data_IF_858895608974
#
_entry.id   IF_858895608974
#
_cell.length_a   1.000
_cell.length_b   1.000
_cell.length_c   1.000
_cell.angle_alpha   90.00
_cell.angle_beta   90.00
_cell.angle_gamma   90.00
#
_symmetry.space_group_name_H-M   'P 1'
#
loop_
_entity.id
_entity.type
_entity.pdbx_description
1 polymer ?
#
# COMPACT_ATOMS: atom_id res chain seq x y z
N UNK A 1 -6.99 -14.97 21.80
CA UNK A 1 -6.52 -14.05 20.90
C UNK A 1 -4.64 -14.29 21.20
N UNK A 2 -4.35 -13.74 22.29
CA UNK A 2 -2.47 -14.10 22.39
C UNK A 2 -1.93 -14.96 22.44
N UNK A 3 -2.61 -15.68 22.68
CA UNK A 3 -1.78 -17.22 21.85
C UNK A 3 -2.01 -17.36 20.79
N UNK A 4 -2.51 -17.25 19.37
CA UNK A 4 -3.09 -17.23 18.37
C UNK A 4 -2.43 -16.31 17.85
N UNK A 5 -2.39 -14.75 18.39
CA UNK A 5 -1.44 -14.00 17.51
C UNK A 5 0.03 -14.49 17.42
N UNK A 6 0.89 -14.93 18.98
CA UNK A 6 1.76 -15.07 18.84
C UNK A 6 2.16 -16.65 18.08
N UNK A 7 1.78 -17.90 18.11
CA UNK A 7 1.52 -18.44 17.29
C UNK A 7 1.76 -18.15 15.51
N UNK A 8 0.69 -17.28 14.84
CA UNK A 8 0.67 -16.62 14.21
C UNK A 8 1.98 -15.55 13.41
N UNK A 9 2.67 -15.21 14.41
CA UNK A 9 4.10 -14.77 14.14
C UNK A 9 5.53 -15.67 14.47
N UNK A 10 4.91 -16.51 15.47
CA UNK A 10 6.13 -17.76 15.24
C UNK A 10 6.25 -18.86 14.11
N UNK A 11 5.22 -18.65 13.51
CA UNK A 11 4.72 -19.55 12.30
C UNK A 11 5.62 -18.50 11.02
N UNK A 12 5.79 -17.30 10.91
CA UNK A 12 6.38 -16.03 9.96
C UNK A 12 7.58 -16.53 11.04
N UNK A 13 8.47 -16.59 11.66
CA UNK A 13 9.44 -15.87 12.44
C UNK A 13 10.83 -15.93 11.26
N UNK A 14 10.54 -17.31 10.67
CA UNK A 14 12.16 -17.27 9.25
C UNK A 14 11.40 -16.11 7.95
N UNK A 15 10.42 -16.12 8.03
CA UNK A 15 10.14 -14.63 7.16
C UNK A 15 10.41 -13.48 7.64
N UNK A 16 9.99 -12.79 8.66
CA UNK A 16 10.61 -12.08 9.84
C UNK A 16 12.10 -11.73 9.54
N UNK A 17 12.77 -12.62 9.84
CA UNK A 17 14.37 -12.64 9.88
C UNK A 17 14.85 -12.35 8.52
N UNK A 18 14.41 -13.13 6.89
CA UNK A 18 14.59 -12.84 5.57
C UNK A 18 14.57 -10.93 5.62
N UNK A 19 12.92 -10.84 6.40
CA UNK A 19 12.87 -9.08 5.77
C UNK A 19 13.96 -8.67 6.33
N UNK A 20 14.08 -8.70 7.68
CA UNK A 20 15.16 -7.95 8.24
C UNK A 20 16.55 -8.04 8.00
N UNK A 21 16.92 -9.06 7.28
CA UNK A 21 18.17 -9.68 6.65
C UNK A 21 17.96 -8.48 5.67
N UNK A 22 17.09 -8.03 4.53
CA UNK A 22 17.31 -7.74 3.54
C UNK A 22 16.94 -6.45 3.04
N UNK A 23 16.12 -5.39 4.27
CA UNK A 23 15.96 -4.47 4.93
C UNK A 23 17.24 -3.94 5.68
N UNK A 24 18.52 -4.42 5.76
CA UNK A 24 19.66 -3.94 6.37
C UNK A 24 20.44 -3.77 5.04
N UNK A 25 20.13 -4.69 3.91
CA UNK A 25 21.14 -4.33 2.96
C UNK A 25 21.92 -3.18 2.42
N UNK A 26 22.67 -2.61 2.64
CA UNK A 26 23.23 -1.62 2.10
C UNK A 26 23.33 -0.10 3.48
N UNK A 27 23.11 -0.90 4.00
CA UNK A 27 23.29 -0.39 5.69
C UNK A 27 24.60 0.21 5.81
N UNK A 28 25.82 -0.84 5.13
CA UNK A 28 27.01 -0.52 5.48
C UNK A 28 27.63 0.22 4.65
N UNK A 29 27.06 0.89 3.57
CA UNK A 29 27.50 2.07 2.18
C UNK A 29 27.18 3.02 2.70
N UNK A 30 26.09 3.40 3.79
CA UNK A 30 25.28 4.60 4.57
C UNK A 30 26.46 5.57 5.16
N UNK A 31 26.73 6.82 4.83
CA UNK A 31 27.30 7.74 5.26
C UNK A 31 27.07 7.31 7.26
N UNK A 32 28.20 7.39 7.69
CA UNK A 32 27.97 7.85 9.95
C UNK A 32 27.68 8.62 9.71
N UNK A 33 26.32 9.43 10.60
CA UNK A 33 26.34 10.43 10.80
C UNK A 33 26.00 10.31 12.76
N UNK A 34 26.07 11.62 13.46
CA UNK A 34 26.05 11.97 14.39
C UNK A 34 25.10 12.97 15.49
N UNK A 35 24.41 13.10 16.15
CA UNK A 35 24.06 14.26 17.05
C UNK A 35 25.28 14.89 17.78
N UNK A 36 25.73 15.70 17.54
CA UNK A 36 26.26 16.88 18.37
C UNK A 36 25.73 18.09 18.64
N UNK A 37 25.64 18.57 19.94
CA UNK A 37 24.77 20.19 20.25
C UNK A 37 23.14 19.93 19.37
N UNK A 38 22.48 19.08 18.90
CA UNK A 38 20.82 18.64 18.72
C UNK A 38 21.08 19.00 16.81
N UNK A 39 22.40 19.22 16.38
CA UNK A 39 22.30 18.91 15.38
C UNK A 39 23.06 17.77 14.80
N UNK A 40 22.88 17.22 13.52
CA UNK A 40 23.13 16.01 12.86
C UNK A 40 24.59 16.43 12.32
N UNK A 41 25.25 15.54 12.43
CA UNK A 41 26.90 15.74 11.28
C UNK A 41 27.80 14.83 10.81
N UNK A 42 28.09 14.93 9.69
CA UNK A 42 28.65 13.88 9.55
C UNK A 42 29.75 13.50 10.28
N UNK A 43 30.43 11.97 10.40
CA UNK A 43 31.28 11.57 11.00
C UNK A 43 32.67 10.58 10.63
N UNK A 44 32.53 10.92 8.95
CA UNK A 44 33.46 11.31 7.94
C UNK A 44 33.79 9.53 7.24
N UNK A 45 33.32 8.64 7.97
CA UNK A 45 33.33 7.10 7.41
C UNK A 45 32.42 6.53 6.97
N UNK A 46 31.67 5.86 6.26
CA UNK A 46 30.78 4.73 5.90
C UNK A 46 30.35 4.15 7.94
N UNK A 47 29.26 3.22 7.71
CA UNK A 47 28.66 2.64 8.35
C UNK A 47 29.39 1.39 8.81
N UNK A 48 29.72 1.27 7.64
CA UNK A 48 30.26 -0.29 7.52
C UNK A 48 31.72 -0.25 7.40
N UNK A 49 32.53 1.20 7.36
CA UNK A 49 34.03 1.60 7.78
C UNK A 49 34.15 1.74 9.21
N UNK A 50 33.53 1.97 9.33
CA UNK A 50 33.03 2.38 11.33
C UNK A 50 32.74 1.06 11.86
N UNK A 51 32.18 0.06 11.71
CA UNK A 51 31.74 -1.35 12.21
C UNK A 51 32.80 -2.40 12.01
N UNK A 52 33.54 -2.05 10.61
CA UNK A 52 34.34 -2.96 10.62
C UNK A 52 36.28 -2.59 11.31
N UNK A 53 36.21 -1.64 11.83
CA UNK A 53 37.43 -0.85 12.88
C UNK A 53 36.87 -0.77 14.31
N UNK A 54 35.48 -1.68 14.63
CA UNK A 54 35.09 -1.67 15.95
C UNK A 54 34.91 -1.00 16.77
N UNK A 55 34.07 0.13 16.30
CA UNK A 55 33.89 1.60 16.47
C UNK A 55 32.57 1.80 16.48
N UNK A 56 31.80 2.08 17.70
CA UNK A 56 30.33 1.85 18.67
C UNK A 56 29.91 2.99 16.85
N UNK A 57 28.50 2.39 16.56
CA UNK A 57 27.71 2.95 15.69
C UNK A 57 26.53 4.29 16.19
N UNK A 58 26.18 3.52 17.22
CA UNK A 58 25.53 4.76 18.18
C UNK A 58 26.04 5.36 18.58
N UNK A 59 25.39 7.15 18.49
CA UNK A 59 26.02 8.18 19.35
C UNK A 59 25.59 8.18 20.45
N UNK A 60 26.67 8.95 21.39
CA UNK A 60 26.57 8.78 23.05
C UNK A 60 25.20 9.83 23.28
N UNK A 61 24.28 10.57 22.34
CA UNK A 61 23.45 11.55 22.65
C UNK A 61 22.00 10.64 22.23
N UNK A 62 22.23 9.47 21.53
CA UNK A 62 21.12 8.66 20.73
C UNK A 62 20.97 7.29 21.18
N UNK A 63 21.56 6.85 22.10
CA UNK A 63 21.54 5.61 22.17
C UNK A 63 20.41 5.10 23.32
N UNK A 64 19.94 4.13 21.99
CA UNK A 64 18.50 3.39 23.14
C UNK A 64 18.76 2.44 23.76
N UNK A 65 18.61 3.05 24.68
CA UNK A 65 18.95 2.16 26.32
C UNK A 65 18.19 0.62 26.31
N UNK A 66 16.92 0.80 25.83
CA UNK A 66 16.23 -0.91 25.95
C UNK A 66 16.84 -1.85 24.77
N UNK A 67 17.48 -1.35 23.40
CA UNK A 67 18.14 -1.98 23.14
C UNK A 67 19.66 -2.70 23.72
N UNK A 68 20.05 -2.35 25.04
CA UNK A 68 20.97 -2.98 25.84
C UNK A 68 22.61 -3.09 24.88
N UNK A 69 23.47 -3.27 25.58
CA UNK A 69 24.64 -3.55 25.20
C UNK A 69 24.96 -4.23 24.20
N UNK A 70 25.29 -3.76 22.75
CA UNK A 70 25.48 -3.75 21.53
C UNK A 70 26.90 -4.35 21.46
N UNK A 71 27.20 -5.11 20.61
CA UNK A 71 28.54 -5.75 20.28
C UNK A 71 28.69 -4.50 18.64
N UNK A 72 29.93 -3.61 19.17
CA UNK A 72 30.13 -2.87 18.09
C UNK A 72 30.46 -3.69 16.51
N UNK A 73 29.51 -3.01 15.79
CA UNK A 73 29.88 -3.25 14.42
C UNK A 73 28.63 -4.91 13.89
N UNK A 74 27.64 -4.93 14.85
CA UNK A 74 26.63 -5.68 14.90
C UNK A 74 25.23 -5.18 14.30
N UNK A 75 24.13 -5.76 14.05
CA UNK A 75 23.35 -5.81 13.57
C UNK A 75 22.50 -4.58 14.46
N UNK A 76 22.35 -4.84 16.10
CA UNK A 76 21.35 -4.20 17.04
C UNK A 76 22.34 -2.50 16.93
N UNK A 77 23.75 -2.96 16.92
CA UNK A 77 24.32 -1.81 17.16
C UNK A 77 24.48 -0.52 15.79
N UNK A 78 24.36 -1.17 14.65
CA UNK A 78 23.50 -0.93 13.21
C UNK A 78 22.29 0.31 13.79
N UNK A 79 21.20 -0.66 15.11
CA UNK A 79 19.79 0.01 14.62
C UNK A 79 20.14 1.41 16.09
N UNK A 80 20.78 1.16 16.90
CA UNK A 80 21.31 2.11 17.19
C UNK A 80 21.98 3.40 16.58
N UNK A 81 22.15 3.49 15.22
CA UNK A 81 22.96 4.52 14.25
C UNK A 81 22.04 5.52 13.83
N UNK A 82 22.45 6.63 13.63
CA UNK A 82 21.24 7.70 12.67
C UNK A 82 21.79 7.60 11.62
N UNK A 83 20.14 7.93 10.65
CA UNK A 83 20.09 8.40 9.25
C UNK A 83 20.26 9.84 8.83
N UNK A 84 20.37 10.09 7.66
CA UNK A 84 20.57 11.89 7.38
C UNK A 84 19.63 12.35 7.65
N UNK A 85 18.91 11.88 8.44
CA UNK A 85 17.75 13.11 8.08
C UNK A 85 17.63 13.32 10.02
N UNK A 86 18.55 12.73 10.88
CA UNK A 86 18.56 12.08 12.10
C UNK A 86 17.50 11.31 13.15
N UNK A 87 16.76 10.60 11.91
CA UNK A 87 15.94 9.57 12.39
C UNK A 87 16.70 8.21 12.95
N UNK A 88 16.54 7.82 14.19
CA UNK A 88 17.35 6.13 14.48
C UNK A 88 16.94 5.67 13.27
N UNK A 89 17.96 4.63 13.25
CA UNK A 89 17.77 3.52 12.24
C UNK A 89 16.84 2.49 12.79
N UNK A 90 16.82 2.18 14.63
CA UNK A 90 15.87 1.75 14.59
C UNK A 90 14.17 1.73 14.89
N UNK A 91 14.20 3.14 14.89
CA UNK A 91 12.63 4.07 14.51
C UNK A 91 12.02 3.76 13.07
N UNK A 92 13.23 3.47 12.05
CA UNK A 92 13.07 3.26 10.53
C UNK A 92 12.61 2.34 10.69
N UNK A 93 13.35 1.01 11.19
CA UNK A 93 13.02 -0.27 10.99
C UNK A 93 11.89 -0.94 11.53
N UNK A 94 11.57 0.14 12.76
CA UNK A 94 9.84 -0.79 13.32
C UNK A 94 9.09 -0.07 12.32
N UNK A 95 9.12 0.92 11.38
CA UNK A 95 7.97 1.52 10.91
C UNK A 95 8.35 0.68 9.13
N UNK A 96 9.38 0.09 9.00
CA UNK A 96 9.67 -0.06 7.63
C UNK A 96 9.51 -1.74 7.63
N UNK A 97 9.73 -2.05 8.89
CA UNK A 97 9.82 -3.72 9.08
C UNK A 97 8.93 -4.15 9.74
N UNK A 98 9.03 -4.06 11.23
CA UNK A 98 7.89 -4.84 12.51
C UNK A 98 6.40 -4.29 12.40
N UNK A 99 6.02 -2.84 12.11
CA UNK A 99 4.95 -2.62 12.15
C UNK A 99 4.34 -3.33 10.77
N UNK A 100 4.96 -3.44 9.65
CA UNK A 100 4.49 -3.72 8.53
C UNK A 100 3.80 -5.67 8.89
N UNK A 101 4.70 -6.18 9.54
CA UNK A 101 4.80 -7.33 9.83
C UNK A 101 4.21 -7.92 10.43
N UNK A 102 3.92 -6.90 12.12
CA UNK A 102 3.06 -7.83 12.99
C UNK A 102 1.57 -7.07 12.53
N UNK A 103 1.31 -6.09 11.55
CA UNK A 103 -0.30 -5.87 11.27
C UNK A 103 -0.01 -7.30 10.15
N UNK A 104 -0.09 -7.37 9.44
CA UNK A 104 0.54 -9.11 8.57
C UNK A 104 0.10 -10.32 9.24
N UNK A 105 0.86 -10.39 10.23
CA UNK A 105 0.65 -11.56 11.17
C UNK A 105 -0.89 -11.66 12.05
N UNK A 106 -0.77 -10.15 12.51
CA UNK A 106 -2.40 -9.95 13.19
C UNK A 106 -3.56 -10.52 12.48
N UNK A 107 -3.43 -10.30 11.14
CA UNK A 107 -4.50 -10.10 9.95
C UNK A 107 -4.78 -12.09 9.77
N UNK A 108 -3.41 -12.98 9.63
CA UNK A 108 -3.56 -14.14 9.50
C UNK A 108 -4.26 -15.23 10.89
N UNK A 109 -3.85 -14.17 12.19
CA UNK A 109 -4.46 -14.54 13.05
C UNK A 109 -6.05 -14.30 13.22
N UNK A 110 -6.35 -13.44 12.99
CA UNK A 110 -7.79 -12.75 12.64
C UNK A 110 -8.72 -13.91 12.10
N UNK A 111 -7.99 -14.18 10.55
CA UNK A 111 -8.39 -14.81 10.08
C UNK A 111 -8.56 -16.76 10.21
N UNK A 112 -7.81 -17.07 11.11
CA UNK A 112 -7.37 -18.29 11.86
C UNK A 112 -8.82 -18.59 13.17
N UNK A 113 -8.66 -17.46 13.68
CA UNK A 113 -9.67 -16.98 14.41
C UNK A 113 -11.30 -17.39 14.07
N UNK A 114 -11.54 -16.27 12.99
CA UNK A 114 -13.56 -16.12 12.57
C UNK A 114 -13.56 -17.35 11.94
N UNK A 115 -12.53 -18.12 11.73
CA UNK A 115 -12.32 -19.94 11.26
C UNK A 115 -12.95 -20.90 12.66
N UNK A 116 -12.03 -20.61 13.59
CA UNK A 116 -11.82 -22.00 14.94
C UNK A 116 -13.30 -21.62 15.80
N UNK A 117 -13.31 -20.02 15.84
CA UNK A 117 -14.49 -19.73 16.72
C UNK A 117 -15.54 -18.58 16.18
N UNK A 118 -16.27 -19.39 14.84
CA UNK A 118 -16.98 -18.24 14.79
C UNK A 118 -18.32 -17.15 15.40
N UNK A 119 -18.59 -17.82 16.56
CA UNK A 119 -19.46 -17.25 17.70
C UNK A 119 -18.70 -16.09 18.11
N UNK A 120 -17.51 -16.49 18.77
CA UNK A 120 -16.63 -15.77 19.76
C UNK A 120 -16.00 -14.52 18.97
N UNK A 121 -15.50 -14.85 17.36
CA UNK A 121 -15.37 -13.67 16.60
C UNK A 121 -16.67 -12.93 16.43
N UNK A 122 -17.65 -13.36 16.30
CA UNK A 122 -19.16 -12.29 15.61
C UNK A 122 -19.47 -11.34 17.31
N UNK A 123 -19.04 -11.90 18.35
CA UNK A 123 -18.74 -11.20 19.86
C UNK A 123 -18.17 -9.85 20.10
N UNK A 124 -16.79 -10.62 19.49
CA UNK A 124 -15.57 -9.55 19.39
C UNK A 124 -15.97 -8.63 18.04
N UNK A 125 -16.73 -8.86 17.07
CA UNK A 125 -16.61 -7.94 16.26
C UNK A 125 -17.54 -6.33 16.34
N UNK A 126 -19.08 -7.22 17.75
CA UNK A 126 -19.66 -6.28 18.28
C UNK A 126 -18.95 -5.39 19.47
N UNK A 127 -18.17 -6.20 20.23
CA UNK A 127 -17.04 -5.18 21.08
C UNK A 127 -16.82 -4.07 20.12
N UNK A 128 -15.66 -4.46 18.91
CA UNK A 128 -14.69 -3.48 18.45
C UNK A 128 -15.86 -2.32 17.18
N UNK A 129 -17.18 -2.87 17.35
CA UNK A 129 -17.73 -2.11 16.30
C UNK A 129 -17.60 -2.70 15.36
N UNK A 130 -16.93 -3.42 14.68
CA UNK A 130 -16.21 -3.68 13.14
C UNK A 130 -17.32 -4.39 12.59
N UNK A 131 -17.75 -4.57 11.64
CA UNK A 131 -18.57 -5.78 10.63
C UNK A 131 -17.81 -6.73 10.11
N UNK A 132 -16.66 -6.86 9.86
CA UNK A 132 -15.70 -8.27 10.18
C UNK A 132 -14.78 -8.31 8.35
N UNK A 133 -15.58 -7.47 7.55
CA UNK A 133 -15.33 -7.14 5.93
C UNK A 133 -14.08 -7.02 5.88
N UNK A 134 -13.28 -6.20 6.79
CA UNK A 134 -12.19 -5.78 6.71
C UNK A 134 -11.58 -6.52 7.74
N UNK A 135 -10.40 -7.40 7.66
CA UNK A 135 -9.97 -8.35 8.65
C UNK A 135 -8.71 -7.13 9.31
N UNK A 136 -8.17 -6.41 8.32
CA UNK A 136 -7.20 -5.48 8.82
C UNK A 136 -7.37 -4.10 9.95
N UNK A 137 -8.77 -3.65 9.37
CA UNK A 137 -9.19 -3.04 10.00
C UNK A 137 -10.03 -3.48 11.58
N UNK A 138 -10.64 -4.86 11.71
CA UNK A 138 -10.60 -5.56 13.10
C UNK A 138 -8.89 -5.50 13.75
N UNK A 139 -8.30 -5.80 13.22
CA UNK A 139 -6.40 -6.04 13.98
C UNK A 139 -6.53 -4.22 14.38
N UNK A 140 -6.36 -3.68 13.77
CA UNK A 140 -6.39 -2.18 14.09
C UNK A 140 -6.79 -1.63 15.63
N UNK A 141 -8.16 -1.97 14.64
CA UNK A 141 -9.18 -1.78 16.08
C UNK A 141 -8.94 -2.50 17.67
N UNK A 142 -8.45 -3.56 17.32
CA UNK A 142 -8.34 -4.33 18.87
C UNK A 142 -6.48 -4.04 18.57
N UNK A 143 -6.19 -3.18 17.99
CA UNK A 143 -4.43 -2.88 18.92
C UNK A 143 -3.83 -4.13 18.67
N UNK A 144 -3.95 -5.46 18.28
CA UNK A 144 -3.18 -6.49 18.20
C UNK A 144 -1.36 -6.52 17.64
N UNK A 145 -1.19 -5.25 17.13
CA UNK A 145 -0.47 -5.12 16.15
C UNK A 145 0.50 -4.80 17.39
N UNK A 146 0.37 -4.07 18.54
CA UNK A 146 1.79 -3.60 19.26
C UNK A 146 1.88 -4.71 20.31
N UNK A 147 1.31 -5.62 20.65
CA UNK A 147 2.43 -6.89 21.43
C UNK A 147 2.88 -7.49 20.75
N UNK A 148 2.12 -7.80 19.37
CA UNK A 148 3.14 -8.53 18.18
C UNK A 148 4.47 -7.73 17.47
N UNK A 149 4.51 -6.37 17.45
CA UNK A 149 5.88 -5.63 17.07
C UNK A 149 6.86 -6.04 17.96
N UNK A 150 6.45 -5.50 19.51
CA UNK A 150 7.25 -6.49 20.77
C UNK A 150 8.01 -7.55 20.50
N UNK A 151 7.07 -8.96 20.29
CA UNK A 151 7.32 -10.11 20.33
C UNK A 151 8.26 -9.94 19.01
N UNK A 152 7.85 -9.78 17.74
CA UNK A 152 9.15 -9.34 16.40
C UNK A 152 9.81 -9.22 16.44
N UNK A 153 10.27 -7.90 17.12
CA UNK A 153 11.37 -7.20 18.16
C UNK A 153 12.58 -8.36 18.43
N UNK A 154 12.16 -8.96 19.23
CA UNK A 154 12.79 -9.61 20.72
C UNK A 154 13.24 -10.96 19.75
N UNK A 155 12.45 -11.31 18.44
CA UNK A 155 13.15 -12.33 17.69
C UNK A 155 13.93 -12.28 16.86
N UNK A 156 13.69 -10.85 16.06
CA UNK A 156 15.07 -10.24 15.30
C UNK A 156 16.16 -10.09 16.25
N UNK A 157 15.99 -9.50 16.92
CA UNK A 157 16.81 -9.23 18.04
C UNK A 157 17.96 -10.91 18.79
N UNK A 158 16.97 -11.87 18.85
CA UNK A 158 17.19 -12.88 19.33
C UNK A 158 18.19 -13.81 18.36
N UNK A 159 18.14 -12.86 16.80
CA UNK A 159 18.27 -14.29 15.72
C UNK A 159 19.77 -13.64 15.28
N UNK A 160 19.64 -12.33 14.97
CA UNK A 160 20.74 -11.43 14.44
C UNK A 160 21.22 -10.06 14.95
N UNK A 161 20.78 -9.88 16.25
CA UNK A 161 20.96 -8.67 17.26
C UNK A 161 22.70 -8.71 17.27
N UNK A 162 23.56 -10.01 17.94
CA UNK A 162 24.59 -10.11 17.90
C UNK A 162 25.47 -10.62 16.83
N UNK A 163 24.87 -10.60 15.38
CA UNK A 163 25.31 -10.94 14.75
C UNK A 163 26.43 -10.12 13.54
N UNK A 164 27.31 -10.26 12.79
CA UNK A 164 28.21 -8.79 12.50
C UNK A 164 26.99 -8.21 11.39
N UNK A 165 27.34 -6.83 11.50
CA UNK A 165 26.13 -6.28 10.21
C UNK A 165 26.26 -6.61 8.45
N UNK A 166 27.89 -6.62 8.46
CA UNK A 166 27.78 -7.49 6.98
C UNK A 166 27.70 -9.11 6.88
N UNK A 167 27.27 -9.70 7.71
CA UNK A 167 26.70 -11.03 7.60
C UNK A 167 25.42 -11.10 7.38
N UNK A 168 24.53 -10.16 7.47
CA UNK A 168 22.95 -9.75 7.79
C UNK A 168 23.10 -9.77 6.50
N UNK A 169 23.56 -8.29 5.90
CA UNK A 169 23.57 -8.07 4.69
C UNK A 169 23.89 -9.21 3.57
N UNK A 170 24.81 -10.16 3.33
CA UNK A 170 24.82 -10.75 2.91
C UNK A 170 23.72 -11.76 2.59
N UNK A 171 23.30 -12.08 4.18
CA UNK A 171 22.03 -13.02 3.78
C UNK A 171 21.04 -12.44 3.33
N UNK A 172 20.70 -11.24 2.92
CA UNK A 172 19.71 -10.33 3.07
C UNK A 172 19.58 -9.97 1.20
N UNK A 173 20.96 -9.89 0.76
CA UNK A 173 21.35 -9.56 -0.23
C UNK A 173 20.22 -10.57 -1.64
N UNK A 174 19.98 -11.50 -1.56
CA UNK A 174 18.46 -12.44 -2.66
C UNK A 174 17.48 -11.68 -2.60
N UNK A 175 16.92 -11.52 -1.41
CA UNK A 175 15.39 -10.99 -1.27
C UNK A 175 15.85 -9.03 -1.28
N UNK A 176 16.62 -8.41 -1.10
CA UNK A 176 16.87 -7.13 -1.51
C UNK A 176 16.91 -6.92 -2.53
N UNK A 177 17.61 -7.31 -3.47
CA UNK A 177 17.11 -7.76 -5.26
C UNK A 177 15.77 -7.99 -5.77
N UNK A 178 14.91 -8.94 -5.41
CA UNK A 178 13.85 -8.97 -5.25
C UNK A 178 13.12 -8.13 -5.73
N UNK A 179 13.27 -7.24 -4.07
CA UNK A 179 12.42 -6.11 -4.20
C UNK A 179 12.83 -4.79 -4.35
N UNK A 180 13.87 -4.20 -5.11
CA UNK A 180 14.44 -3.52 -5.93
C UNK A 180 13.58 -3.67 -7.29
N UNK A 181 13.85 -4.97 -7.70
CA UNK A 181 13.57 -5.35 -9.39
C UNK A 181 11.65 -5.25 -9.15
N UNK A 182 10.90 -5.63 -8.33
CA UNK A 182 9.69 -5.20 -7.87
C UNK A 182 9.33 -3.67 -7.69
N UNK A 183 9.64 -3.15 -6.98
CA UNK A 183 9.93 -1.21 -7.12
C UNK A 183 10.06 -0.76 -7.91
N UNK A 184 11.28 -1.30 -9.23
CA UNK A 184 11.35 -0.65 -10.08
C UNK A 184 10.19 -1.21 -11.07
N UNK A 185 9.86 -2.12 -10.69
CA UNK A 185 8.27 -2.99 -12.19
C UNK A 185 7.30 -2.09 -11.52
N UNK A 186 6.91 -1.80 -10.14
CA UNK A 186 5.82 -0.76 -9.61
C UNK A 186 6.00 0.59 -10.28
N UNK A 187 7.13 1.19 -10.28
CA UNK A 187 7.56 2.44 -10.66
C UNK A 187 7.67 2.59 -12.21
N UNK A 188 7.76 1.80 -12.72
CA UNK A 188 7.48 1.25 -14.50
C UNK A 188 6.11 1.48 -14.96
N UNK A 189 5.35 0.72 -14.14
CA UNK A 189 3.66 0.68 -14.83
C UNK A 189 2.97 1.67 -14.47
N UNK A 190 3.41 2.41 -16.20
CA UNK A 190 2.26 3.69 -16.28
C UNK A 190 1.08 3.51 -15.91
N UNK A 191 0.89 4.72 -14.34
CA UNK A 191 -0.58 5.26 -14.28
C UNK A 191 -0.99 5.34 -15.44
N UNK A 192 -2.83 4.82 -15.55
CA UNK A 192 -3.75 5.02 -16.54
C UNK A 192 -3.36 6.72 -16.56
N UNK A 193 -3.30 7.34 -17.41
CA UNK A 193 -3.39 8.62 -17.67
C UNK A 193 -5.30 8.85 -16.91
N UNK A 194 -5.12 10.19 -16.66
CA UNK A 194 -6.33 10.56 -15.47
C UNK A 194 -6.86 10.98 -16.62
N UNK A 195 -8.72 10.76 -16.71
CA UNK A 195 -9.26 10.65 -17.97
C UNK A 195 -9.66 12.70 -17.44
N UNK A 196 -10.12 13.14 -18.97
CA UNK A 196 -10.02 14.94 -18.84
C UNK A 196 -11.31 14.85 -17.75
N UNK A 197 -11.50 15.63 -16.91
CA UNK A 197 -12.76 16.43 -16.42
C UNK A 197 -13.79 16.44 -17.24
N UNK A 198 -15.00 15.73 -17.51
CA UNK A 198 -15.85 15.37 -18.64
C UNK A 198 -15.85 14.08 -19.37
N UNK A 199 -14.91 13.65 -19.27
CA UNK A 199 -15.23 12.01 -20.38
C UNK A 199 -16.03 11.54 -19.62
N UNK A 200 -16.47 11.37 -17.72
CA UNK A 200 -16.89 10.13 -17.47
C UNK A 200 -18.49 10.48 -17.88
N UNK A 201 -18.89 11.63 -17.63
CA UNK A 201 -20.64 12.02 -17.91
C UNK A 201 -20.69 11.56 -19.58
N UNK A 202 -19.52 11.85 -20.61
CA UNK A 202 -19.93 11.64 -21.76
C UNK A 202 -20.39 10.43 -21.73
N UNK A 203 -19.31 9.24 -21.39
CA UNK A 203 -19.33 7.97 -21.27
C UNK A 203 -20.92 7.41 -20.90
N UNK A 204 -21.10 7.61 -19.50
CA UNK A 204 -22.87 7.22 -19.28
C UNK A 204 -24.17 7.59 -20.56
N UNK A 205 -23.88 8.71 -20.84
CA UNK A 205 -24.53 9.36 -21.67
C UNK A 205 -24.65 8.84 -22.85
N UNK A 206 -23.13 8.40 -23.50
CA UNK A 206 -22.93 7.69 -25.08
C UNK A 206 -23.59 5.94 -24.63
N UNK A 207 -23.63 5.58 -23.87
CA UNK A 207 -24.00 4.33 -23.22
C UNK A 207 -25.59 4.15 -23.20
N UNK A 208 -26.08 5.13 -22.23
CA UNK A 208 -28.20 5.37 -22.67
C UNK A 208 -28.10 5.27 -23.49
N UNK A 209 -27.25 6.11 -24.54
CA UNK A 209 -27.83 6.45 -25.88
C UNK A 209 -27.65 5.28 -26.91
N UNK A 210 -26.65 4.58 -26.81
CA UNK A 210 -26.53 3.65 -27.58
C UNK A 210 -27.78 1.94 -27.01
N UNK A 211 -27.57 2.08 -25.73
CA UNK A 211 -28.85 1.47 -25.17
C UNK A 211 -30.34 1.80 -25.49
N UNK A 212 -30.81 3.14 -25.97
CA UNK A 212 -31.95 3.52 -26.24
C UNK A 212 -31.82 3.00 -28.19
N UNK A 213 -31.01 3.18 -28.68
CA UNK A 213 -31.40 2.68 -30.14
C UNK A 213 -31.37 1.20 -30.21
N UNK A 214 -30.98 0.31 -29.63
CA UNK A 214 -30.98 -0.71 -29.44
C UNK A 214 -32.42 -1.22 -29.01
N UNK A 215 -32.61 -0.99 -28.05
CA UNK A 215 -34.13 -0.92 -27.34
C UNK A 215 -35.35 -0.66 -27.91
N UNK A 216 -35.43 -0.17 -28.65
CA UNK A 216 -36.51 1.15 -29.59
C UNK A 216 -36.55 0.66 -31.16
N UNK A 217 -35.84 -0.24 -31.11
CA UNK A 217 -36.05 -1.30 -33.08
C UNK A 217 -36.30 0.30 -34.15
N UNK A 218 -35.20 0.23 -33.71
CA UNK A 218 -34.67 1.78 -34.29
C UNK A 218 -33.97 0.90 -35.80
N UNK A 219 -34.71 1.59 -37.13
CA UNK A 219 -33.89 1.65 -38.13
C UNK A 219 -32.33 1.53 -38.56
N UNK A 220 -31.17 0.78 -38.39
CA UNK A 220 -29.97 1.21 -38.26
C UNK A 220 -29.10 1.49 -39.62
N UNK A 221 -28.73 2.27 -40.21
CA UNK A 221 -28.40 4.19 -39.11
C UNK A 221 -29.47 4.50 -39.63
N UNK A 222 -30.31 5.39 -38.33
CA UNK A 222 -31.32 6.14 -37.79
C UNK A 222 -31.95 6.81 -38.79
N UNK A 223 -33.09 6.65 -39.80
CA UNK A 223 -33.53 7.50 -40.55
C UNK A 223 -34.25 8.99 -40.29
N UNK A 224 -34.08 10.15 -40.82
CA UNK A 224 -34.47 11.64 -40.19
C UNK A 224 -36.07 11.45 -40.14
N UNK A 225 -36.70 10.67 -40.44
CA UNK A 225 -38.27 9.75 -40.69
C UNK A 225 -38.38 9.16 -39.39
N UNK A 226 -37.93 9.21 -38.40
CA UNK A 226 -37.63 7.83 -37.17
C UNK A 226 -36.86 8.68 -36.13
N UNK A 227 -36.57 10.14 -36.40
CA UNK A 227 -36.10 11.43 -35.40
C UNK A 227 -36.65 11.47 -34.15
N UNK A 228 -38.22 11.12 -34.32
CA UNK A 228 -38.57 11.83 -33.28
C UNK A 228 -38.93 10.39 -32.02
N UNK A 229 -38.78 9.37 -32.70
CA UNK A 229 -39.21 7.64 -31.89
C UNK A 229 -37.62 8.45 -31.28
N UNK A 230 -36.51 8.47 -31.84
CA UNK A 230 -35.05 8.15 -31.48
C UNK A 230 -35.07 9.65 -29.91
N UNK A 231 -35.46 10.83 -30.24
CA UNK A 231 -35.30 11.41 -29.19
C UNK A 231 -36.54 10.93 -28.10
N UNK A 232 -37.78 10.50 -28.05
CA UNK A 232 -38.49 9.78 -27.54
C UNK A 232 -37.54 8.75 -26.21
N UNK A 233 -36.86 7.94 -27.28
CA UNK A 233 -36.01 6.82 -26.73
C UNK A 233 -34.97 7.30 -25.73
N UNK A 234 -34.50 8.44 -26.66
CA UNK A 234 -33.02 8.82 -25.63
C UNK A 234 -33.86 9.74 -24.04
N UNK A 235 -34.62 10.62 -24.25
CA UNK A 235 -35.34 10.85 -23.26
C UNK A 235 -35.87 9.68 -22.20
N UNK A 236 -36.40 8.62 -22.86
CA UNK A 236 -36.88 7.44 -21.61
C UNK A 236 -35.82 6.71 -21.02
N UNK A 237 -34.23 6.70 -21.76
CA UNK A 237 -33.22 6.37 -20.98
C UNK A 237 -32.52 7.14 -20.04
N UNK A 238 -33.34 8.84 -20.22
CA UNK A 238 -33.44 9.81 -19.06
C UNK A 238 -31.65 10.86 -19.62
N UNK A 239 -31.41 10.52 -20.85
CA UNK A 239 -30.49 11.94 -21.42
C UNK A 239 -31.05 13.32 -21.32
N UNK A 240 -30.10 14.33 -20.68
CA UNK A 240 -30.80 15.63 -20.74
C UNK A 240 -30.63 16.44 -22.10
N UNK A 241 -31.21 17.88 -22.25
CA UNK A 241 -30.87 17.97 -23.59
C UNK A 241 -29.95 18.26 -24.44
N UNK A 242 -28.70 18.64 -23.64
CA UNK A 242 -27.24 18.99 -23.94
C UNK A 242 -25.90 17.73 -23.71
N UNK A 243 -26.87 16.99 -23.21
CA UNK A 243 -26.50 15.09 -23.13
C UNK A 243 -26.44 14.72 -24.58
N UNK A 244 -27.79 14.75 -25.12
CA UNK A 244 -28.69 14.84 -26.39
C UNK A 244 -27.52 15.28 -27.64
N UNK A 245 -27.72 16.11 -27.30
CA UNK A 245 -26.79 17.61 -28.42
C UNK A 245 -25.51 16.66 -28.12
N UNK A 246 -24.92 16.47 -27.66
CA UNK A 246 -23.36 15.51 -26.97
C UNK A 246 -23.25 14.04 -27.87
N UNK A 247 -24.17 13.20 -27.87
CA UNK A 247 -23.98 11.58 -28.60
C UNK A 247 -24.42 11.79 -29.70
N UNK A 248 -25.30 12.90 -30.14
CA UNK A 248 -25.72 12.54 -31.52
C UNK A 248 -24.76 12.31 -32.81
N UNK A 249 -23.23 12.78 -32.65
CA UNK A 249 -22.34 12.43 -33.54
C UNK A 249 -22.03 11.25 -33.68
N UNK A 250 -22.03 10.48 -32.52
CA UNK A 250 -21.27 9.20 -31.84
C UNK A 250 -22.79 8.13 -32.50
N UNK A 251 -23.53 8.33 -32.49
CA UNK A 251 -25.12 7.48 -32.33
C UNK A 251 -24.61 6.89 -34.66
N UNK A 252 -25.28 6.00 -34.59
CA UNK A 252 -25.52 5.35 -35.68
C UNK A 252 -26.51 6.14 -36.69
N UNK A 253 -26.42 7.41 -37.34
CA UNK A 253 -27.76 7.90 -38.12
C UNK A 253 -27.39 8.19 -39.28
N UNK A 254 -28.57 8.46 -40.09
CA UNK A 254 -28.72 8.68 -41.50
C UNK A 254 -28.48 9.78 -41.48
N UNK A 255 -27.37 10.25 -42.93
CA UNK A 255 -27.46 11.98 -42.80
C UNK A 255 -28.55 13.00 -42.54
N UNK A 256 -28.62 13.98 -42.12
CA UNK A 256 -30.03 14.58 -41.74
C UNK A 256 -30.72 14.20 -40.39
N UNK A 257 -30.90 13.13 -39.49
CA UNK A 257 -31.24 12.72 -38.42
C UNK A 257 -30.68 13.74 -37.14
N UNK A 258 -29.04 13.51 -37.11
CA UNK A 258 -29.00 14.54 -35.85
C UNK A 258 -29.57 16.01 -36.19
N UNK A 259 -29.45 16.90 -37.35
CA UNK A 259 -30.31 17.94 -37.79
C UNK A 259 -31.79 18.25 -37.71
N UNK A 260 -32.51 16.93 -37.66
CA UNK A 260 -33.71 16.49 -37.71
C UNK A 260 -34.25 16.50 -35.97
N UNK A 261 -33.67 16.19 -35.24
CA UNK A 261 -33.56 15.76 -33.64
C UNK A 261 -32.92 17.31 -33.26
N UNK A 262 -31.85 17.99 -33.42
CA UNK A 262 -31.76 19.12 -33.00
C UNK A 262 -32.90 20.56 -32.74
N UNK A 263 -33.19 19.89 -34.41
CA UNK A 263 -34.45 21.18 -34.70
C UNK A 263 -35.83 20.85 -33.44
N UNK A 264 -35.73 19.78 -33.33
CA UNK A 264 -36.99 19.50 -32.53
C UNK A 264 -36.68 19.79 -30.81
N UNK A 265 -35.46 19.87 -30.69
CA UNK A 265 -35.31 20.60 -29.13
C UNK A 265 -35.07 22.22 -28.81
N UNK A 266 -34.64 22.36 -29.67
CA UNK A 266 -34.80 23.82 -29.97
C UNK A 266 -36.47 24.45 -30.31
N UNK A 267 -37.32 24.92 -29.54
CA UNK A 267 -38.49 25.13 -29.76
C UNK A 267 -38.97 26.99 -31.28
#
# INVERSE_FOLDING_TARGET
MALTSREALRDRAGALVEEACAWAVGLSDRPWVQRRHGRVVDGGQTIGSRALSGLPLAGEEDARLELGDAAPGSFQDALGALAPDGTLLAERFDDEVLVPFALAAGVVAAGRLQRADPQGWADLLDELGEDGSDLEAVVRAGEWDAPLRADAEQLVLGALGRRPLAEVEAEGLPLAVVRAAEAQTRAAAERPPAAPPGAAALEGAVFLAEAAVAGAGLTVPVPPDEAEVLLLALRDEGLEEDEVLAVLPLLPLAPGTAAAVAARLSP
#
